data_IF_457924644934
#
_entry.id   IF_457924644934
#
_cell.length_a   1.000
_cell.length_b   1.000
_cell.length_c   1.000
_cell.angle_alpha   90.00
_cell.angle_beta   90.00
_cell.angle_gamma   90.00
#
_symmetry.space_group_name_H-M   'P 1'
#
loop_
_entity.id
_entity.type
_entity.pdbx_description
1 polymer ?
#
# COMPACT_ATOMS: atom_id res chain seq x y z
N UNK A 1 16.02 3.20 30.59
CA UNK A 1 14.88 3.09 30.48
C UNK A 1 14.54 2.10 29.05
N UNK A 2 14.30 0.76 29.14
CA UNK A 2 14.10 -0.11 27.93
C UNK A 2 12.83 0.62 27.11
N UNK A 3 12.98 1.28 25.82
CA UNK A 3 12.22 1.76 24.90
C UNK A 3 11.55 0.24 24.29
N UNK A 4 10.22 0.30 25.06
CA UNK A 4 8.93 -0.60 24.83
C UNK A 4 8.99 0.33 23.73
N UNK A 5 8.93 -0.60 22.12
CA UNK A 5 8.36 -0.06 20.99
C UNK A 5 6.89 -0.46 21.07
N UNK A 6 5.94 0.50 21.14
CA UNK A 6 4.62 -0.53 20.61
C UNK A 6 4.24 -1.43 19.67
N UNK A 7 4.35 -2.52 20.23
CA UNK A 7 4.02 -3.87 18.99
C UNK A 7 3.15 -4.04 19.04
N UNK A 8 2.47 -4.02 17.41
CA UNK A 8 0.89 -3.85 17.19
C UNK A 8 0.59 -5.39 17.45
N UNK A 9 1.40 -6.18 17.65
CA UNK A 9 1.33 -7.69 17.98
C UNK A 9 0.30 -8.46 19.28
N UNK A 10 0.36 -6.97 19.66
CA UNK A 10 -0.45 -7.06 21.11
C UNK A 10 -1.96 -7.74 20.86
N UNK A 11 -2.55 -6.89 19.29
CA UNK A 11 -3.94 -6.89 18.72
C UNK A 11 -3.95 -8.59 18.41
N UNK A 12 -3.07 -9.33 18.34
CA UNK A 12 -3.20 -10.98 18.14
C UNK A 12 -4.22 -11.73 18.96
N UNK A 13 -4.65 -10.83 20.07
CA UNK A 13 -4.84 -11.89 21.46
C UNK A 13 -6.77 -11.28 21.08
N UNK A 14 -6.86 -10.47 19.93
CA UNK A 14 -8.67 -10.21 19.22
C UNK A 14 -8.61 -11.34 18.32
N UNK A 15 -7.45 -12.41 17.85
CA UNK A 15 -8.13 -13.58 17.15
C UNK A 15 -8.95 -14.43 17.69
N UNK A 16 -8.27 -14.97 19.03
CA UNK A 16 -9.22 -15.71 19.92
C UNK A 16 -10.60 -15.26 20.82
N UNK A 17 -10.35 -13.85 20.65
CA UNK A 17 -11.61 -12.94 21.04
C UNK A 17 -12.73 -12.89 20.01
N UNK A 18 -12.33 -13.01 19.25
CA UNK A 18 -13.53 -12.85 17.82
C UNK A 18 -14.30 -14.50 17.57
N UNK A 19 -13.54 -15.30 17.57
CA UNK A 19 -13.63 -16.85 18.04
C UNK A 19 -14.87 -17.16 19.01
N UNK A 20 -14.82 -16.93 20.13
CA UNK A 20 -15.19 -16.46 21.37
C UNK A 20 -16.25 -15.99 20.96
N UNK A 21 -16.58 -14.59 20.58
CA UNK A 21 -17.39 -14.01 20.41
C UNK A 21 -18.73 -14.29 19.18
N UNK A 22 -17.68 -14.87 18.84
CA UNK A 22 -18.99 -16.13 17.61
C UNK A 22 -19.39 -17.12 18.43
N UNK A 23 -18.62 -18.33 18.36
CA UNK A 23 -18.96 -19.27 18.96
C UNK A 23 -20.04 -19.69 20.86
N UNK A 24 -19.38 -18.56 21.70
CA UNK A 24 -19.82 -18.73 22.70
C UNK A 24 -20.71 -17.55 23.34
N UNK A 25 -20.75 -16.32 22.73
CA UNK A 25 -21.67 -15.02 23.02
C UNK A 25 -23.06 -14.55 21.89
N UNK A 26 -22.16 -15.18 20.78
CA UNK A 26 -23.13 -15.23 19.28
C UNK A 26 -23.42 -13.53 19.42
N UNK A 27 -22.32 -12.73 19.36
CA UNK A 27 -22.67 -11.46 19.46
C UNK A 27 -22.06 -10.60 17.82
N UNK A 28 -22.63 -10.56 16.79
CA UNK A 28 -22.18 -10.05 15.60
C UNK A 28 -21.18 -8.81 16.16
N UNK A 29 -21.78 -7.92 16.69
CA UNK A 29 -21.11 -6.91 16.68
C UNK A 29 -19.98 -7.15 17.16
N UNK A 30 -19.60 -7.60 18.04
CA UNK A 30 -18.44 -8.13 18.83
C UNK A 30 -17.32 -8.89 17.69
N UNK A 31 -17.90 -9.98 17.14
CA UNK A 31 -17.43 -10.82 16.06
C UNK A 31 -16.68 -9.60 15.50
N UNK A 32 -17.30 -8.60 14.64
CA UNK A 32 -17.09 -7.72 13.65
C UNK A 32 -16.01 -6.84 13.94
N UNK A 33 -16.06 -5.95 15.41
CA UNK A 33 -15.13 -4.94 15.87
C UNK A 33 -13.70 -5.82 16.64
N UNK A 34 -14.03 -6.73 17.20
CA UNK A 34 -12.68 -7.99 17.13
C UNK A 34 -12.24 -8.66 15.87
N UNK A 35 -13.20 -8.92 14.79
CA UNK A 35 -12.21 -9.36 13.59
C UNK A 35 -11.51 -7.94 13.01
N UNK A 36 -12.03 -6.86 13.14
CA UNK A 36 -11.28 -5.62 12.32
C UNK A 36 -10.27 -5.32 12.96
N UNK A 37 -10.31 -5.45 14.76
CA UNK A 37 -8.92 -5.13 15.32
C UNK A 37 -7.83 -5.92 14.78
N UNK A 38 -8.33 -7.69 15.17
CA UNK A 38 -7.68 -8.64 14.59
C UNK A 38 -6.66 -8.54 13.51
N UNK A 39 -7.38 -8.20 12.29
CA UNK A 39 -6.55 -8.02 11.03
C UNK A 39 -5.53 -6.92 11.16
N UNK A 40 -5.42 -5.89 11.52
CA UNK A 40 -4.67 -5.06 11.71
C UNK A 40 -3.14 -5.70 11.84
N UNK A 41 -2.86 -6.36 12.96
CA UNK A 41 -1.59 -6.83 13.26
C UNK A 41 -1.04 -8.17 12.02
N UNK A 42 -2.47 -8.75 11.72
CA UNK A 42 -1.72 -10.00 10.52
C UNK A 42 -1.88 -8.92 9.28
N UNK A 43 -2.08 -7.98 8.57
CA UNK A 43 -1.90 -7.66 7.93
C UNK A 43 -0.59 -7.13 7.70
N UNK A 44 0.08 -6.50 8.86
CA UNK A 44 1.30 -6.08 9.23
C UNK A 44 2.26 -7.23 8.68
N UNK A 45 1.78 -8.65 9.73
CA UNK A 45 2.89 -9.67 9.53
C UNK A 45 3.10 -10.09 8.11
N UNK A 46 1.84 -9.99 7.38
CA UNK A 46 1.62 -10.52 5.51
C UNK A 46 2.69 -9.37 5.34
N UNK A 47 2.72 -8.28 5.42
CA UNK A 47 3.57 -7.36 4.70
C UNK A 47 5.02 -7.08 4.84
N UNK A 48 5.43 -7.82 6.24
CA UNK A 48 6.78 -8.05 6.85
C UNK A 48 7.58 -9.35 5.85
N UNK A 49 6.39 -10.18 5.96
CA UNK A 49 6.86 -11.48 5.34
C UNK A 49 6.62 -11.64 3.65
N UNK A 50 6.41 -10.16 3.31
CA UNK A 50 6.12 -10.28 1.86
C UNK A 50 7.60 -9.37 1.41
N UNK A 51 7.59 -8.13 2.21
CA UNK A 51 8.91 -7.71 1.94
C UNK A 51 10.09 -8.65 2.29
N UNK A 52 10.07 -9.04 3.06
CA UNK A 52 11.60 -10.61 3.30
C UNK A 52 11.68 -11.43 2.02
N UNK A 53 10.69 -12.03 1.67
CA UNK A 53 10.69 -13.06 0.03
C UNK A 53 10.93 -12.20 -0.86
N UNK A 54 9.86 -10.85 -1.42
CA UNK A 54 10.56 -10.11 -2.45
C UNK A 54 11.64 -9.75 -2.42
N UNK A 55 12.48 -9.19 -1.91
CA UNK A 55 14.15 -9.28 -1.50
C UNK A 55 15.01 -10.19 -1.57
N UNK A 56 14.35 -11.38 -1.64
CA UNK A 56 14.80 -13.05 -1.85
C UNK A 56 14.79 -13.76 -3.41
N UNK A 57 13.46 -12.88 -3.97
CA UNK A 57 12.93 -13.33 -5.56
C UNK A 57 13.54 -12.46 -6.73
N UNK A 58 14.23 -11.14 -6.70
CA UNK A 58 14.46 -10.20 -7.65
C UNK A 58 13.73 -9.53 -7.86
N UNK A 59 13.95 -8.53 -8.67
CA UNK A 59 13.27 -7.14 -8.87
C UNK A 59 11.46 -7.68 -9.33
N UNK A 60 11.67 -7.74 -10.49
CA UNK A 60 10.25 -8.21 -10.96
C UNK A 60 8.99 -8.74 -10.28
N UNK A 61 9.93 -10.15 -9.54
CA UNK A 61 8.77 -11.12 -8.92
C UNK A 61 8.67 -10.45 -7.79
N UNK A 62 9.48 -10.03 -6.73
CA UNK A 62 9.61 -9.09 -6.03
C UNK A 62 8.20 -7.99 -6.10
N UNK A 63 8.45 -7.42 -6.68
CA UNK A 63 7.16 -6.68 -7.11
C UNK A 63 5.58 -7.10 -7.51
N UNK A 64 6.05 -8.00 -8.05
CA UNK A 64 4.76 -8.82 -8.45
C UNK A 64 4.18 -8.99 -6.88
N UNK A 65 5.18 -9.65 -6.02
CA UNK A 65 4.34 -10.88 -4.80
C UNK A 65 4.60 -9.12 -3.45
N UNK A 66 5.31 -8.14 -4.08
CA UNK A 66 4.21 -6.89 -3.09
C UNK A 66 3.46 -6.16 -3.38
N UNK A 67 3.09 -6.37 -4.59
CA UNK A 67 1.69 -5.77 -5.16
C UNK A 67 0.54 -6.87 -4.71
N UNK A 68 0.39 -8.35 -4.58
CA UNK A 68 -0.43 -8.81 -4.52
C UNK A 68 -0.32 -9.14 -2.97
N UNK A 69 0.56 -9.36 -2.47
CA UNK A 69 0.33 -9.67 -0.89
C UNK A 69 0.38 -8.85 0.15
N UNK A 70 1.03 -7.72 -0.79
CA UNK A 70 1.10 -6.09 0.31
C UNK A 70 -0.37 -5.52 0.14
N UNK A 71 -1.25 -6.35 -0.54
CA UNK A 71 -2.77 -5.75 -0.51
C UNK A 71 -3.73 -7.06 -0.09
N UNK A 72 -3.35 -7.93 -0.06
CA UNK A 72 -4.26 -9.51 0.27
C UNK A 72 -4.86 -9.28 1.04
N UNK A 73 -4.94 -8.69 2.01
CA UNK A 73 -6.32 -8.45 3.02
C UNK A 73 -7.66 -7.67 2.59
N UNK A 74 -6.95 -7.02 1.77
CA UNK A 74 -8.35 -6.35 0.56
C UNK A 74 -8.74 -7.17 -0.33
N UNK A 75 -7.94 -7.62 -1.16
CA UNK A 75 -7.96 -8.84 -1.82
C UNK A 75 -9.31 -10.54 -1.04
N UNK A 76 -8.63 -10.11 0.01
CA UNK A 76 -9.55 -11.54 0.31
C UNK A 76 -10.95 -11.22 1.23
N UNK A 77 -11.05 -9.95 1.55
CA UNK A 77 -12.43 -9.65 2.00
C UNK A 77 -13.21 -9.19 1.13
N UNK A 78 -12.68 -8.69 -0.13
CA UNK A 78 -13.28 -8.29 -1.26
C UNK A 78 -13.48 -9.60 -1.95
N UNK A 79 -13.24 -10.21 -2.40
CA UNK A 79 -13.66 -11.98 -2.77
C UNK A 79 -14.84 -12.31 -2.04
N UNK A 80 -14.36 -12.55 -0.74
CA UNK A 80 -15.45 -13.26 0.17
C UNK A 80 -16.88 -12.68 0.13
N UNK A 81 -16.80 -10.84 0.05
CA UNK A 81 -17.98 -9.89 0.14
C UNK A 81 -18.54 -10.09 -1.78
N UNK A 82 -17.99 -10.62 -2.13
CA UNK A 82 -18.49 -10.84 -3.71
C UNK A 82 -19.10 -11.79 -3.80
N UNK A 83 -18.52 -13.44 -3.26
CA UNK A 83 -19.19 -14.30 -2.78
C UNK A 83 -20.85 -14.04 -1.99
N UNK A 84 -20.86 -13.29 -1.09
CA UNK A 84 -21.74 -12.61 -0.78
C UNK A 84 -22.67 -12.17 -0.94
N UNK A 85 -22.74 -11.65 -2.23
CA UNK A 85 -23.43 -10.61 -2.66
C UNK A 85 -23.21 -9.59 -2.14
N UNK A 86 -22.28 -8.41 -1.97
CA UNK A 86 -22.21 -7.18 -1.18
C UNK A 86 -21.34 -6.40 -1.83
N UNK A 87 -21.80 -6.52 -3.06
CA UNK A 87 -21.00 -5.33 -4.07
C UNK A 87 -21.03 -3.96 -3.78
N UNK A 88 -21.62 -3.58 -3.07
CA UNK A 88 -21.66 -2.30 -2.82
C UNK A 88 -20.59 -2.13 -1.70
N UNK A 89 -20.77 -3.25 -0.65
CA UNK A 89 -19.88 -2.83 0.11
C UNK A 89 -18.32 -3.10 -0.60
N UNK A 90 -17.88 -3.77 -1.30
CA UNK A 90 -16.65 -3.78 -2.11
C UNK A 90 -16.31 -2.61 -3.44
N UNK A 91 -17.62 -2.10 -3.50
CA UNK A 91 -17.07 -0.86 -4.13
C UNK A 91 -16.73 0.52 -2.90
N UNK A 92 -17.31 0.26 -1.91
CA UNK A 92 -17.21 1.41 -0.89
C UNK A 92 -16.15 0.99 -0.66
N UNK A 93 -15.51 -0.47 -0.34
CA UNK A 93 -13.96 -0.50 0.36
C UNK A 93 -12.84 -0.03 -0.41
N UNK A 94 -12.91 -0.64 -1.69
CA UNK A 94 -12.13 0.08 -2.87
C UNK A 94 -11.58 1.13 -3.05
N UNK A 95 -12.95 2.28 -2.44
CA UNK A 95 -12.67 3.41 -2.73
C UNK A 95 -12.05 3.62 -1.29
N UNK A 96 -12.50 3.18 -0.31
CA UNK A 96 -11.84 3.87 0.91
C UNK A 96 -10.77 3.30 0.93
N UNK A 97 -10.21 2.46 0.54
CA UNK A 97 -8.72 1.81 0.23
C UNK A 97 -8.08 3.17 -0.18
N UNK A 98 -8.21 3.43 -1.48
CA UNK A 98 -7.64 4.41 -2.22
C UNK A 98 -7.19 6.07 -1.50
N UNK A 99 -8.55 6.56 -0.87
CA UNK A 99 -8.73 7.33 -0.27
C UNK A 99 -7.58 7.09 1.62
N UNK A 100 -7.93 5.77 2.09
CA UNK A 100 -6.88 5.41 2.99
C UNK A 100 -5.52 5.74 2.78
N UNK A 101 -5.00 5.24 1.72
CA UNK A 101 -3.55 5.45 1.15
C UNK A 101 -3.04 6.97 1.09
N UNK A 102 -4.22 7.74 0.17
CA UNK A 102 -3.78 8.65 -0.27
C UNK A 102 -3.87 10.08 0.58
N UNK A 103 -5.15 10.24 1.55
CA UNK A 103 -5.42 11.15 2.47
C UNK A 103 -4.69 10.73 3.77
N UNK A 104 -5.10 9.53 4.33
CA UNK A 104 -4.95 9.26 5.54
C UNK A 104 -3.61 8.95 5.89
N UNK A 105 -2.85 7.57 5.59
CA UNK A 105 -1.64 7.19 5.29
C UNK A 105 -0.63 8.44 4.87
N UNK A 106 -0.95 9.03 3.87
CA UNK A 106 0.59 10.42 2.99
C UNK A 106 -0.11 11.09 4.29
N UNK A 107 -1.06 11.69 4.62
CA UNK A 107 -0.72 12.94 5.64
C UNK A 107 -0.66 13.01 6.59
N UNK A 108 -0.74 11.38 7.16
CA UNK A 108 -0.40 11.32 8.30
C UNK A 108 1.20 10.88 8.35
N UNK A 109 1.57 10.63 6.89
CA UNK A 109 3.20 10.12 6.74
C UNK A 109 4.05 12.07 6.65
N UNK A 110 3.20 12.76 6.65
CA UNK A 110 3.60 14.35 5.67
C UNK A 110 3.62 14.85 7.43
N UNK A 111 2.28 14.75 7.88
CA UNK A 111 2.47 15.39 9.94
C UNK A 111 3.92 14.52 10.56
N UNK A 112 3.77 13.35 10.52
CA UNK A 112 4.98 13.20 11.19
C UNK A 112 5.99 13.10 11.12
N UNK A 113 6.10 13.47 9.26
CA UNK A 113 7.54 13.44 8.99
C UNK A 113 8.00 14.50 9.02
N UNK A 114 7.20 15.65 8.58
CA UNK A 114 7.09 17.02 9.19
C UNK A 114 7.60 17.39 10.35
N UNK A 115 6.85 16.93 11.63
CA UNK A 115 7.33 17.24 12.74
C UNK A 115 8.85 16.44 13.29
N UNK A 116 8.56 15.51 12.82
CA UNK A 116 10.47 14.68 12.90
C UNK A 116 11.44 15.88 12.68
N UNK A 117 10.93 16.33 11.22
CA UNK A 117 12.02 16.81 10.67
C UNK A 117 11.64 18.43 10.32
N UNK A 118 11.52 19.20 11.23
CA UNK A 118 10.53 20.71 11.14
C UNK A 118 11.86 21.27 10.84
N UNK A 119 13.11 21.22 11.24
CA UNK A 119 14.48 21.95 10.73
C UNK A 119 15.50 21.75 9.27
N UNK A 120 15.24 20.56 8.70
CA UNK A 120 16.05 19.86 7.89
C UNK A 120 15.03 19.94 6.34
N UNK A 121 13.68 19.76 6.92
CA UNK A 121 12.74 19.93 6.01
C UNK A 121 12.56 18.24 5.20
N UNK A 122 11.51 17.63 4.82
CA UNK A 122 11.41 16.31 4.09
C UNK A 122 11.65 16.42 3.00
N UNK A 123 12.61 15.65 2.67
CA UNK A 123 13.01 15.43 0.77
C UNK A 123 11.99 14.21 -0.04
N UNK A 124 11.80 15.00 -0.98
CA UNK A 124 11.01 14.05 -2.02
C UNK A 124 11.57 14.09 -3.18
N UNK A 125 11.79 12.93 -3.97
CA UNK A 125 12.08 12.79 -5.41
C UNK A 125 10.58 13.51 -6.36
N UNK A 126 11.05 14.71 -6.08
CA UNK A 126 9.90 15.27 -7.63
C UNK A 126 9.51 14.16 -8.69
N UNK A 127 10.45 13.59 -9.27
CA UNK A 127 10.25 12.95 -10.58
C UNK A 127 9.65 11.83 -10.44
N UNK A 128 9.82 10.99 -9.15
CA UNK A 128 9.05 9.88 -8.73
C UNK A 128 7.75 10.29 -8.18
N UNK A 129 7.78 11.47 -7.28
CA UNK A 129 6.25 11.46 -7.29
C UNK A 129 5.16 12.08 -8.23
N UNK A 130 6.25 12.80 -9.27
CA UNK A 130 5.07 12.88 -10.69
C UNK A 130 4.99 11.79 -11.61
N UNK A 131 5.87 10.88 -11.69
CA UNK A 131 5.37 9.44 -12.11
C UNK A 131 4.12 8.61 -11.54
N UNK A 132 4.00 8.48 -9.70
CA UNK A 132 3.28 7.97 -9.55
C UNK A 132 1.82 8.38 -9.49
N UNK A 133 2.26 9.81 -9.23
CA UNK A 133 0.46 10.52 -9.47
C UNK A 133 0.23 10.62 -11.08
N UNK A 134 0.73 10.62 -11.89
CA UNK A 134 0.14 10.25 -12.98
C UNK A 134 -0.73 9.42 -13.56
N UNK A 135 0.45 8.14 -12.71
CA UNK A 135 -0.20 6.36 -12.76
C UNK A 135 -1.67 6.50 -11.99
N UNK A 136 -1.25 7.18 -10.95
CA UNK A 136 -2.69 7.23 -9.90
C UNK A 136 -3.86 8.00 -10.80
N UNK A 137 -3.87 9.00 -11.07
CA UNK A 137 -4.95 9.82 -11.98
C UNK A 137 -5.60 9.11 -12.88
N UNK A 138 -4.34 8.04 -13.89
CA UNK A 138 -5.02 7.50 -14.93
C UNK A 138 -5.94 6.22 -14.63
N UNK A 139 -5.19 5.54 -13.02
CA UNK A 139 -5.87 4.37 -12.25
C UNK A 139 -7.36 4.88 -12.08
N UNK A 140 -7.56 5.94 -11.46
CA UNK A 140 -8.90 6.73 -10.85
C UNK A 140 -9.43 7.62 -12.14
N UNK A 141 -9.31 7.82 -13.00
CA UNK A 141 -10.25 8.05 -14.30
C UNK A 141 -10.66 6.79 -14.64
N UNK A 142 -9.55 6.10 -15.15
CA UNK A 142 -10.28 4.52 -15.47
C UNK A 142 -11.51 4.29 -14.72
N UNK A 143 -11.30 3.82 -13.67
CA UNK A 143 -12.12 3.50 -12.77
C UNK A 143 -13.71 4.13 -12.49
N UNK A 144 -13.61 5.71 -12.53
CA UNK A 144 -14.86 6.00 -12.84
C UNK A 144 -15.49 6.26 -14.26
N UNK A 145 -14.75 5.94 -14.87
CA UNK A 145 -15.38 5.49 -16.22
C UNK A 145 -16.63 4.63 -16.94
N UNK A 146 -16.80 3.79 -15.64
CA UNK A 146 -17.61 3.15 -16.24
C UNK A 146 -19.27 3.72 -15.33
N UNK A 147 -19.06 4.43 -14.16
CA UNK A 147 -19.83 5.31 -13.42
C UNK A 147 -20.52 6.29 -13.94
N UNK A 148 -19.83 7.41 -14.62
CA UNK A 148 -19.92 8.17 -15.72
C UNK A 148 -20.61 7.74 -16.70
N UNK A 149 -20.71 6.40 -17.23
CA UNK A 149 -21.20 5.87 -18.37
C UNK A 149 -22.84 5.36 -17.92
N UNK A 150 -22.88 5.17 -16.91
CA UNK A 150 -24.07 4.46 -16.19
C UNK A 150 -25.12 5.95 -16.08
N UNK A 151 -24.23 6.86 -15.60
CA UNK A 151 -24.83 8.16 -14.87
C UNK A 151 -25.65 8.85 -16.40
N UNK A 152 -24.94 8.79 -17.02
CA UNK A 152 -25.51 9.69 -18.41
C UNK A 152 -25.87 8.77 -19.48
N UNK A 153 -25.34 7.71 -19.65
CA UNK A 153 -26.43 6.72 -21.06
C UNK A 153 -27.84 6.04 -20.33
N UNK A 154 -28.80 7.28 -20.84
CA UNK A 154 -30.32 7.49 -20.33
C UNK A 154 -30.68 6.08 -21.06
N UNK A 155 -30.26 5.47 -21.52
CA UNK A 155 -31.26 3.39 -22.39
C UNK A 155 -30.35 2.84 -22.37
N UNK A 156 -29.21 2.15 -21.14
CA UNK A 156 -28.16 1.21 -21.84
C UNK A 156 -28.76 -0.05 -20.68
N UNK A 157 -28.61 -1.33 -21.91
CA UNK A 157 -28.83 -2.06 -20.65
C UNK A 157 -27.51 -2.72 -20.15
N UNK A 158 -27.90 -3.71 -19.01
CA UNK A 158 -26.74 -3.82 -17.80
C UNK A 158 -25.78 -5.13 -19.01
N UNK A 159 -25.62 -5.55 -20.09
CA UNK A 159 -24.84 -6.06 -20.60
C UNK A 159 -23.74 -4.78 -21.45
N UNK A 160 -24.31 -3.82 -21.93
CA UNK A 160 -23.51 -2.51 -22.12
C UNK A 160 -22.73 -2.16 -20.84
N UNK A 161 -22.93 -1.80 -19.77
CA UNK A 161 -22.07 -1.49 -18.76
C UNK A 161 -21.12 -2.83 -18.39
N UNK A 162 -21.42 -3.52 -18.06
CA UNK A 162 -20.61 -4.81 -17.83
C UNK A 162 -19.57 -5.09 -19.16
N UNK A 163 -19.43 -4.74 -20.51
CA UNK A 163 -18.73 -5.17 -21.51
C UNK A 163 -17.67 -3.99 -20.81
N UNK A 164 -18.25 -2.29 -20.68
CA UNK A 164 -17.27 -1.17 -20.76
C UNK A 164 -16.69 -1.51 -19.34
N UNK A 165 -16.80 -1.89 -18.44
CA UNK A 165 -16.38 -2.61 -16.84
C UNK A 165 -15.03 -3.49 -16.98
N UNK A 166 -15.74 -4.33 -17.86
CA UNK A 166 -14.39 -5.67 -18.87
C UNK A 166 -13.25 -4.87 -19.36
N UNK A 167 -14.15 -4.03 -20.06
CA UNK A 167 -12.48 -3.32 -21.05
C UNK A 167 -11.80 -2.27 -20.33
N UNK A 168 -12.35 -1.73 -19.60
CA UNK A 168 -11.66 -0.91 -18.55
C UNK A 168 -10.88 -1.40 -17.68
N UNK A 169 -10.93 -2.65 -16.89
CA UNK A 169 -10.50 -3.48 -16.32
C UNK A 169 -9.21 -4.03 -16.74
N UNK A 170 -9.55 -4.90 -17.76
CA UNK A 170 -8.10 -4.87 -18.94
C UNK A 170 -7.15 -4.06 -19.05
N UNK A 171 -7.78 -2.99 -19.35
CA UNK A 171 -6.91 -2.18 -19.69
C UNK A 171 -6.38 -1.71 -18.73
N UNK A 172 -6.61 -1.46 -17.33
CA UNK A 172 -6.16 -0.72 -16.53
C UNK A 172 -4.71 -2.34 -15.75
N UNK A 173 -5.86 -3.17 -15.94
CA UNK A 173 -4.33 -4.39 -15.61
C UNK A 173 -3.18 -4.41 -17.01
N UNK A 174 -3.42 -4.16 -17.88
CA UNK A 174 -2.57 -4.14 -18.98
C UNK A 174 -1.65 -2.88 -18.28
N UNK A 175 -1.84 -2.07 -18.28
CA UNK A 175 -0.98 -0.40 -18.01
C UNK A 175 -0.52 -1.01 -16.89
N UNK A 176 -0.74 -1.38 -15.98
CA UNK A 176 -0.45 -1.86 -14.31
C UNK A 176 0.89 -2.78 -14.91
N UNK A 177 0.85 -3.80 -15.49
CA UNK A 177 1.70 -4.53 -16.21
C UNK A 177 2.96 -4.56 -16.79
N UNK A 178 2.42 -3.48 -17.68
CA UNK A 178 3.39 -2.57 -18.55
C UNK A 178 4.21 -1.45 -17.80
N UNK A 179 3.33 -0.62 -16.56
CA UNK A 179 4.66 -0.19 -15.69
C UNK A 179 5.01 -1.23 -14.78
N UNK A 180 5.40 -2.05 -14.87
CA UNK A 180 5.68 -3.00 -13.39
C UNK A 180 7.03 -3.88 -14.92
N UNK A 181 6.83 -3.93 -15.96
CA UNK A 181 8.28 -4.46 -17.04
C UNK A 181 9.06 -3.49 -17.75
N UNK A 182 8.81 -2.35 -17.58
CA UNK A 182 9.88 -1.03 -17.56
C UNK A 182 11.73 -1.48 -17.06
N UNK A 183 12.06 -0.90 -18.04
CA UNK A 183 13.85 -1.40 -17.55
C UNK A 183 13.84 -0.83 -16.22
N UNK A 184 14.76 -1.30 -15.80
CA UNK A 184 15.05 -1.43 -14.40
C UNK A 184 15.80 -0.10 -14.84
N UNK A 185 15.28 1.09 -13.85
CA UNK A 185 15.46 2.27 -13.57
C UNK A 185 16.79 1.97 -12.84
N UNK A 186 18.17 2.00 -13.10
CA UNK A 186 19.43 1.86 -12.75
C UNK A 186 19.80 3.47 -11.75
N UNK A 187 19.05 3.15 -10.14
CA UNK A 187 19.21 4.50 -9.85
C UNK A 187 19.75 3.85 -7.96
N UNK A 188 20.58 4.56 -7.58
CA UNK A 188 21.28 4.57 -6.54
C UNK A 188 22.17 3.46 -6.15
N UNK A 189 23.11 3.04 -7.24
CA UNK A 189 24.33 2.23 -6.55
C UNK A 189 25.89 4.20 -6.52
N UNK A 190 25.33 5.03 -6.28
CA UNK A 190 25.94 6.00 -6.61
C UNK A 190 26.14 6.96 -4.86
N UNK A 191 25.04 6.64 -4.46
CA UNK A 191 25.50 7.39 -2.99
C UNK A 191 26.18 6.31 -1.69
N UNK A 192 26.40 5.00 -2.29
CA UNK A 192 27.10 3.89 -1.42
C UNK A 192 28.31 4.71 -1.58
N UNK A 193 29.25 4.81 -2.60
CA UNK A 193 30.22 5.27 -2.92
C UNK A 193 30.67 6.33 -2.42
N UNK A 194 30.17 7.01 -1.65
CA UNK A 194 30.65 8.63 -1.13
C UNK A 194 30.79 8.72 0.43
N UNK A 195 29.79 7.77 0.94
CA UNK A 195 29.70 7.18 2.26
C UNK A 195 30.75 6.39 2.87
N UNK A 196 31.29 5.44 2.40
CA UNK A 196 32.93 4.91 2.68
C UNK A 196 34.24 5.89 2.23
N UNK A 197 33.84 6.67 1.99
CA UNK A 197 35.33 7.79 1.56
C UNK A 197 35.51 8.59 3.00
N UNK A 198 34.67 9.05 3.69
CA UNK A 198 34.89 10.03 4.98
C UNK A 198 35.20 9.05 6.10
N UNK A 199 35.22 7.45 6.05
CA UNK A 199 35.75 7.08 7.60
C UNK A 199 36.23 6.34 8.01
N UNK A 200 37.98 7.04 7.14
CA UNK A 200 39.41 6.33 7.50
C UNK A 200 40.38 7.35 6.96
N UNK A 201 40.41 8.34 7.74
CA UNK A 201 42.18 9.20 7.85
C UNK A 201 42.11 9.40 9.49
N UNK A 202 43.06 8.83 9.89
CA UNK A 202 43.86 8.90 10.99
C UNK A 202 44.34 10.42 11.12
N UNK A 203 44.79 11.07 12.10
CA UNK A 203 45.32 12.64 11.79
C UNK A 203 46.73 12.43 11.19
N UNK A 204 47.09 13.92 10.86
CA UNK A 204 48.39 14.14 10.07
C UNK A 204 48.71 15.63 10.90
N UNK A 205 49.26 16.06 12.21
CA UNK A 205 49.43 17.27 13.25
C UNK A 205 50.59 18.39 12.03
N UNK A 206 50.28 19.28 11.89
CA UNK A 206 50.97 20.53 12.13
C UNK A 206 52.46 19.82 12.35
N UNK A 207 53.42 20.34 10.96
CA UNK A 207 54.83 20.93 11.38
C UNK A 207 54.85 21.85 9.95
N UNK A 208 55.46 22.76 10.40
CA UNK A 208 55.97 24.06 9.50
C UNK A 208 56.30 23.98 8.18
N UNK A 209 55.68 24.91 7.20
CA UNK A 209 56.88 25.57 6.45
C UNK A 209 57.54 26.86 6.98
N UNK A 210 58.71 26.78 6.62
CA UNK A 210 59.82 27.90 6.64
C UNK A 210 59.19 29.26 5.84
#
# INVERSE_FOLDING_TARGET
MPKLTPSLNWLLVFVPVSLVAEFVFHQPVAVFISSCIAIVPLAGLIGTATEHLADRTGPTVGGLLNATFGNVTELIIGVLLVWAGEFEVVKASLIGSILGNLVLVLGASYLAGGLRHIRDGQRFDAKAARTHSSSLLLAVVGMVMPAVFTLVALHETNAQTEVISLVVAGVLIVLYLAAGSGPPRRGSRATRARSGRRAGAPGARSSCCS
#
